data_IF_967876007124
#
_entry.id   IF_967876007124
#
_cell.length_a   1.000
_cell.length_b   1.000
_cell.length_c   1.000
_cell.angle_alpha   90.00
_cell.angle_beta   90.00
_cell.angle_gamma   90.00
#
_symmetry.space_group_name_H-M   'P 1'
#
loop_
_entity.id
_entity.type
_entity.pdbx_description
1 polymer ?
#
# COMPACT_ATOMS: atom_id res chain seq x y z
N UNK A 1 -21.03 41.47 3.41
CA UNK A 1 -19.65 40.41 2.80
C UNK A 1 -19.41 39.64 3.87
N UNK A 2 -18.82 38.86 4.20
CA UNK A 2 -18.14 37.52 4.80
C UNK A 2 -18.65 35.92 5.49
N UNK A 3 -18.57 34.83 4.76
CA UNK A 3 -18.65 33.98 5.02
C UNK A 3 -17.19 33.03 4.52
N UNK A 4 -16.40 33.34 5.26
CA UNK A 4 -14.78 32.96 5.53
C UNK A 4 -14.95 31.54 6.20
N UNK A 5 -15.63 30.51 5.90
CA UNK A 5 -16.02 29.37 6.92
C UNK A 5 -17.13 27.97 5.81
N UNK A 6 -16.72 26.75 6.62
CA UNK A 6 -17.14 26.07 5.40
C UNK A 6 -18.48 25.92 6.07
N UNK A 7 -19.53 26.11 5.41
CA UNK A 7 -21.29 25.97 5.40
C UNK A 7 -21.79 24.45 6.04
N UNK A 8 -20.92 23.71 6.18
CA UNK A 8 -20.65 22.14 6.95
C UNK A 8 -20.48 22.51 8.31
N UNK A 9 -20.93 22.13 9.49
CA UNK A 9 -20.30 21.90 10.84
C UNK A 9 -18.93 20.89 10.96
N UNK A 10 -18.13 21.76 11.68
CA UNK A 10 -16.64 21.32 11.76
C UNK A 10 -17.13 19.31 12.20
N UNK A 11 -17.64 19.05 13.12
CA UNK A 11 -17.68 17.32 14.12
C UNK A 11 -18.23 16.67 12.30
N UNK A 12 -19.12 16.90 11.45
CA UNK A 12 -19.51 16.21 9.79
C UNK A 12 -18.19 16.53 9.43
N UNK A 13 -17.20 17.60 9.01
CA UNK A 13 -15.91 17.29 8.15
C UNK A 13 -15.02 16.27 8.60
N UNK A 14 -14.94 16.44 10.24
CA UNK A 14 -14.08 15.17 10.75
C UNK A 14 -14.83 13.88 10.91
N UNK A 15 -16.04 13.50 10.56
CA UNK A 15 -16.79 12.28 10.56
C UNK A 15 -16.31 11.74 9.49
N UNK A 16 -17.10 12.38 8.02
CA UNK A 16 -16.36 12.41 6.70
C UNK A 16 -14.88 11.87 6.51
N UNK A 17 -14.10 12.51 6.87
CA UNK A 17 -12.69 12.81 7.17
C UNK A 17 -12.06 11.13 7.60
N UNK A 18 -12.79 11.35 9.00
CA UNK A 18 -12.52 9.39 9.48
C UNK A 18 -13.63 8.76 8.66
N UNK A 19 -14.47 8.52 8.01
CA UNK A 19 -14.97 7.34 7.30
C UNK A 19 -14.34 7.42 5.77
N UNK A 20 -14.00 8.60 5.13
CA UNK A 20 -12.74 8.31 4.14
C UNK A 20 -11.54 7.67 4.54
N UNK A 21 -10.89 7.87 5.68
CA UNK A 21 -9.56 7.49 5.79
C UNK A 21 -9.86 6.03 6.09
N UNK A 22 -10.55 5.22 6.88
CA UNK A 22 -11.20 4.22 7.22
C UNK A 22 -11.21 3.44 6.12
N UNK A 23 -12.19 3.97 5.06
CA UNK A 23 -12.45 3.37 4.00
C UNK A 23 -11.01 3.05 3.08
N UNK A 24 -10.27 4.10 3.00
CA UNK A 24 -9.32 3.99 1.85
C UNK A 24 -8.19 3.20 2.72
N UNK A 25 -8.17 2.65 4.02
CA UNK A 25 -7.38 1.96 4.92
C UNK A 25 -7.92 0.52 4.37
N UNK A 26 -8.76 0.58 4.35
CA UNK A 26 -9.40 -0.96 4.25
C UNK A 26 -8.80 -1.65 2.70
N UNK A 27 -9.10 -0.56 1.87
CA UNK A 27 -9.12 -0.88 0.06
C UNK A 27 -7.77 -1.20 0.21
N UNK A 28 -6.75 -0.17 0.64
CA UNK A 28 -5.28 -0.41 0.90
C UNK A 28 -4.84 -2.27 1.00
N UNK A 29 -5.14 -1.99 2.65
CA UNK A 29 -5.09 -3.71 2.88
C UNK A 29 -5.09 -4.47 2.39
N UNK A 30 -6.34 -4.41 1.63
CA UNK A 30 -6.83 -5.39 0.93
C UNK A 30 -6.19 -5.20 -0.23
N UNK A 31 -5.70 -4.25 -0.90
CA UNK A 31 -4.37 -4.33 -2.29
C UNK A 31 -3.36 -4.92 -1.78
N UNK A 32 -2.31 -4.93 -0.50
CA UNK A 32 -1.25 -5.31 -0.03
C UNK A 32 -1.37 -6.70 0.16
N UNK A 33 -2.20 -7.11 0.65
CA UNK A 33 -2.37 -8.72 1.19
C UNK A 33 -2.89 -9.37 -0.32
N UNK A 34 -3.39 -9.07 -1.30
CA UNK A 34 -3.54 -9.25 -2.90
C UNK A 34 -2.00 -9.18 -3.26
N UNK A 35 -1.45 -7.84 -2.96
CA UNK A 35 -0.05 -8.01 -3.38
C UNK A 35 1.08 -9.23 -2.76
N UNK A 36 0.65 -9.25 -1.41
CA UNK A 36 1.37 -10.52 -1.13
C UNK A 36 1.16 -11.82 -1.27
N UNK A 37 -0.01 -12.10 -1.84
CA UNK A 37 -1.21 -13.05 -2.07
C UNK A 37 -0.20 -13.46 -3.94
N UNK A 38 0.21 -12.44 -4.47
CA UNK A 38 0.79 -12.50 -5.75
C UNK A 38 2.07 -12.69 -5.68
N UNK A 39 2.53 -12.19 -4.95
CA UNK A 39 4.29 -12.70 -5.00
C UNK A 39 4.31 -14.44 -4.59
N UNK A 40 3.27 -14.81 -3.01
CA UNK A 40 3.64 -16.27 -2.96
C UNK A 40 3.50 -17.45 -4.15
N UNK A 41 2.45 -16.28 -4.98
CA UNK A 41 2.15 -17.80 -6.36
C UNK A 41 3.62 -17.32 -7.45
N UNK A 42 4.32 -16.40 -7.45
CA UNK A 42 5.59 -15.80 -8.14
C UNK A 42 6.87 -16.63 -7.71
N UNK A 43 6.80 -16.82 -6.69
CA UNK A 43 7.48 -17.61 -6.13
C UNK A 43 7.16 -18.85 -5.85
N UNK A 44 6.85 -19.85 -6.30
CA UNK A 44 6.03 -21.18 -5.77
C UNK A 44 6.11 -22.08 -5.12
N UNK A 45 7.70 -22.01 -4.97
CA UNK A 45 8.46 -22.70 -4.05
C UNK A 45 8.97 -21.67 -2.81
N UNK A 46 8.32 -21.19 -2.29
CA UNK A 46 8.06 -20.43 -1.23
C UNK A 46 7.08 -20.10 -0.73
N UNK A 47 6.21 -20.84 0.49
CA UNK A 47 5.41 -20.16 1.67
C UNK A 47 5.89 -18.94 2.36
N UNK A 48 5.61 -17.91 1.44
CA UNK A 48 6.65 -17.02 2.16
C UNK A 48 5.69 -16.63 3.86
N UNK A 49 4.67 -16.68 3.58
CA UNK A 49 3.45 -16.51 5.06
C UNK A 49 3.85 -17.25 6.03
N UNK A 50 4.48 -19.13 5.61
CA UNK A 50 4.93 -19.97 6.86
C UNK A 50 6.28 -19.44 7.26
N UNK A 51 7.61 -19.28 5.85
CA UNK A 51 8.65 -18.92 6.78
C UNK A 51 8.86 -17.75 7.70
N UNK A 52 8.03 -16.76 7.38
CA UNK A 52 8.27 -15.35 8.41
C UNK A 52 7.77 -15.78 9.35
N UNK A 53 6.49 -17.25 9.69
CA UNK A 53 6.42 -17.32 11.12
C UNK A 53 7.08 -18.14 11.94
N UNK A 54 8.01 -18.70 11.16
CA UNK A 54 9.51 -19.05 12.19
C UNK A 54 10.39 -18.74 12.68
N UNK A 55 10.37 -17.35 12.57
CA UNK A 55 11.51 -16.14 13.32
C UNK A 55 10.87 -15.06 14.15
N UNK A 56 11.29 -15.02 15.18
CA UNK A 56 10.39 -13.39 15.71
C UNK A 56 10.60 -11.97 15.05
N UNK A 57 12.49 -12.17 14.44
CA UNK A 57 13.06 -11.03 13.93
C UNK A 57 11.75 -10.62 12.07
N UNK A 58 11.79 -12.06 11.78
CA UNK A 58 10.59 -11.95 10.49
C UNK A 58 9.56 -11.18 10.73
N UNK A 59 8.80 -11.39 11.61
CA UNK A 59 7.31 -11.47 11.80
C UNK A 59 7.78 -9.72 12.53
N UNK A 60 8.67 -9.56 13.18
CA UNK A 60 8.84 -7.92 13.34
C UNK A 60 8.90 -7.37 12.17
N UNK A 61 9.79 -7.67 11.26
CA UNK A 61 9.78 -6.88 9.59
C UNK A 61 8.66 -7.18 9.09
N UNK A 62 7.31 -7.88 8.99
CA UNK A 62 6.38 -7.97 8.40
C UNK A 62 4.98 -7.10 8.93
N UNK A 63 5.34 -6.94 10.28
CA UNK A 63 4.29 -6.21 11.05
C UNK A 63 4.66 -4.40 10.78
N UNK A 64 6.09 -4.22 11.18
CA UNK A 64 6.86 -2.95 10.93
C UNK A 64 6.89 -2.12 9.62
N UNK A 65 6.62 -3.46 8.57
CA UNK A 65 6.12 -3.05 6.99
C UNK A 65 4.74 -2.79 6.80
N UNK A 66 4.00 -3.14 7.47
CA UNK A 66 2.58 -3.55 7.78
C UNK A 66 2.09 -2.04 8.12
N UNK A 67 2.95 -1.68 9.22
CA UNK A 67 2.44 -0.12 10.10
C UNK A 67 3.14 0.95 9.24
N UNK A 68 4.53 0.94 8.50
CA UNK A 68 4.79 2.04 7.82
C UNK A 68 3.95 2.01 6.44
N UNK A 69 3.34 0.90 5.85
CA UNK A 69 2.74 1.03 4.83
C UNK A 69 1.44 1.35 5.11
N UNK A 70 0.56 1.44 6.04
CA UNK A 70 -0.66 1.59 6.65
C UNK A 70 -0.39 3.53 6.56
N UNK A 71 1.02 3.70 7.58
CA UNK A 71 0.68 4.89 7.93
C UNK A 71 0.76 5.89 7.05
N UNK A 72 1.86 5.43 5.57
CA UNK A 72 1.52 6.25 4.74
C UNK A 72 0.26 6.02 3.90
N UNK A 73 -0.59 5.35 3.74
CA UNK A 73 -1.94 4.96 3.27
C UNK A 73 -3.05 6.40 3.99
N UNK A 74 -2.35 6.32 4.95
CA UNK A 74 -3.40 7.32 5.89
C UNK A 74 -2.90 8.57 5.86
N UNK A 75 -1.41 8.70 5.86
CA UNK A 75 -1.04 9.97 5.63
C UNK A 75 -1.39 10.50 3.72
N UNK A 76 -1.56 9.62 3.01
CA UNK A 76 -1.98 9.95 1.92
C UNK A 76 -3.20 10.31 1.60
N UNK A 77 -4.08 9.56 2.55
CA UNK A 77 -5.73 10.22 2.50
C UNK A 77 -6.04 11.37 3.53
N UNK A 78 -5.26 11.74 4.73
CA UNK A 78 -5.49 12.69 5.60
C UNK A 78 -4.66 14.08 4.47
N UNK A 79 -3.76 14.19 3.14
CA UNK A 79 -3.20 14.66 2.48
C UNK A 79 -3.58 15.59 1.39
N UNK A 80 -4.55 14.45 1.45
CA UNK A 80 -5.02 13.99 -0.54
C UNK A 80 -5.88 15.46 -0.78
N UNK A 81 -6.18 15.95 -1.80
CA UNK A 81 -6.90 16.58 -2.57
C UNK A 81 -8.65 16.03 -1.85
N UNK A 82 -9.45 17.13 -1.26
CA UNK A 82 -10.56 16.74 -0.95
C UNK A 82 -11.64 17.57 -2.13
N UNK A 83 -12.43 16.97 -2.21
CA UNK A 83 -13.10 17.18 -3.88
C UNK A 83 -14.57 18.30 -2.67
N UNK A 84 -14.49 19.84 -3.25
CA UNK A 84 -14.82 20.48 -2.57
C UNK A 84 -16.68 20.60 -2.97
N UNK A 85 -17.76 20.88 -2.57
CA UNK A 85 -18.89 20.27 -3.40
C UNK A 85 -19.27 19.20 -3.84
N UNK A 86 -18.50 18.38 -3.56
CA UNK A 86 -18.68 16.51 -3.60
C UNK A 86 -19.78 16.14 -2.77
N UNK A 87 -20.43 15.28 -2.65
CA UNK A 87 -21.45 14.79 -2.11
C UNK A 87 -20.83 14.10 -0.82
N UNK A 88 -21.85 14.04 0.59
CA UNK A 88 -21.32 13.06 1.96
C UNK A 88 -20.80 11.58 0.93
N UNK A 89 -21.56 11.20 0.31
CA UNK A 89 -21.28 9.67 -0.51
C UNK A 89 -19.74 9.90 -1.05
N UNK A 90 -19.91 10.98 -2.30
CA UNK A 90 -18.57 10.91 -3.00
C UNK A 90 -17.08 11.12 -2.39
N UNK A 91 -17.24 12.32 -1.03
CA UNK A 91 -16.51 12.87 -0.29
C UNK A 91 -15.68 11.52 0.54
N UNK A 92 -16.40 10.44 0.44
CA UNK A 92 -16.22 9.06 1.00
C UNK A 92 -15.55 7.92 0.36
N UNK A 93 -16.46 7.71 -1.15
CA UNK A 93 -16.21 7.15 -2.18
C UNK A 93 -16.03 7.57 -3.66
N UNK A 94 -14.88 7.86 -3.91
CA UNK A 94 -14.16 8.26 -5.01
C UNK A 94 -13.91 7.48 -6.09
N UNK A 95 -14.47 7.07 -7.09
CA UNK A 95 -14.51 6.18 -8.09
C UNK A 95 -13.22 6.12 -9.23
N UNK A 96 -12.95 7.48 -8.92
CA UNK A 96 -11.60 8.32 -10.38
C UNK A 96 -10.27 7.71 -9.06
N UNK A 97 -10.46 7.80 -7.88
CA UNK A 97 -9.54 7.64 -7.02
C UNK A 97 -8.96 6.11 -6.97
N UNK A 98 -10.31 5.67 -6.67
CA UNK A 98 -10.45 3.64 -6.41
C UNK A 98 -9.42 3.07 -7.63
N UNK A 99 -9.87 3.59 -9.03
CA UNK A 99 -9.55 3.46 -10.31
C UNK A 99 -8.37 4.00 -10.11
N UNK A 100 -7.38 4.74 -9.49
CA UNK A 100 -6.28 5.16 -10.13
C UNK A 100 -5.53 4.32 -8.91
N UNK A 101 -5.63 4.49 -7.36
CA UNK A 101 -5.11 2.80 -6.81
C UNK A 101 -5.43 1.70 -7.55
N UNK A 102 -6.31 1.02 -7.86
CA UNK A 102 -6.07 -0.05 -8.76
C UNK A 102 -4.70 -0.20 -9.86
N UNK A 103 -4.82 0.79 -10.90
CA UNK A 103 -4.00 1.04 -11.78
C UNK A 103 -2.24 1.01 -10.94
N UNK A 104 -2.22 1.99 -10.09
CA UNK A 104 -0.97 2.16 -9.63
C UNK A 104 -0.49 0.91 -9.02
N UNK A 105 -1.31 0.02 -8.07
CA UNK A 105 -1.05 -1.06 -7.48
C UNK A 105 -0.82 -1.90 -8.56
N UNK A 106 -1.89 -2.27 -9.73
CA UNK A 106 -1.24 -2.82 -10.72
C UNK A 106 0.28 -2.91 -11.32
N UNK A 107 0.20 -1.43 -11.86
CA UNK A 107 1.26 -1.29 -12.57
C UNK A 107 2.68 -1.64 -11.61
N UNK A 108 2.48 -0.82 -10.19
CA UNK A 108 3.58 -1.17 -9.63
C UNK A 108 4.15 -2.67 -9.22
N UNK A 109 3.01 -3.93 -8.91
CA UNK A 109 3.84 -5.32 -9.09
C UNK A 109 3.90 -5.61 -10.08
N UNK A 110 3.39 -4.89 -10.97
CA UNK A 110 4.26 -5.47 -12.86
C UNK A 110 5.80 -5.20 -12.92
N UNK A 111 5.72 -3.58 -12.58
CA UNK A 111 7.14 -3.57 -12.21
C UNK A 111 8.15 -3.61 -11.37
N UNK A 112 7.14 -4.36 -10.40
CA UNK A 112 8.54 -4.71 -9.39
C UNK A 112 8.90 -6.58 -9.52
N UNK A 113 8.06 -7.28 -10.59
CA UNK A 113 8.21 -8.31 -10.93
C UNK A 113 9.19 -8.07 -12.17
N UNK A 114 9.29 -7.25 -13.21
CA UNK A 114 9.85 -6.84 -14.14
C UNK A 114 11.47 -6.46 -13.51
N UNK A 115 11.82 -5.80 -12.47
CA UNK A 115 12.43 -5.22 -11.70
C UNK A 115 13.34 -5.93 -11.25
N UNK A 116 12.62 -7.05 -10.37
CA UNK A 116 13.54 -8.39 -9.80
C UNK A 116 14.19 -8.94 -10.61
N UNK A 117 13.39 -9.08 -11.77
CA UNK A 117 13.97 -10.22 -12.89
C UNK A 117 15.18 -9.85 -13.76
N UNK A 118 15.21 -8.46 -13.87
CA UNK A 118 16.31 -7.81 -14.91
C UNK A 118 17.77 -7.71 -13.31
N UNK A 119 17.22 -7.41 -12.27
CA UNK A 119 18.13 -7.10 -11.77
C UNK A 119 18.86 -8.58 -11.66
N UNK A 120 17.91 -9.67 -11.49
CA UNK A 120 18.27 -11.60 -11.11
C UNK A 120 19.21 -11.21 -12.62
N UNK A 121 19.03 -10.93 -13.64
CA UNK A 121 19.50 -11.00 -15.09
C UNK A 121 21.35 -10.34 -15.07
N UNK A 122 20.88 -9.32 -14.63
CA UNK A 122 21.91 -8.45 -14.82
C UNK A 122 23.45 -8.67 -13.55
N UNK A 123 22.91 -9.39 -12.23
CA UNK A 123 23.98 -10.02 -11.43
C UNK A 123 24.03 -11.08 -11.10
N UNK A 124 24.51 -11.86 -12.29
CA UNK A 124 23.98 -13.48 -12.61
C UNK A 124 24.85 -14.18 -11.04
N UNK A 125 25.99 -13.89 -10.70
CA UNK A 125 26.69 -14.70 -9.77
C UNK A 125 26.18 -14.21 -7.74
N UNK A 126 24.65 -12.98 -7.81
CA UNK A 126 24.22 -12.81 -6.26
C UNK A 126 23.08 -14.06 -6.85
N UNK A 127 22.79 -15.13 -6.26
CA UNK A 127 21.55 -15.67 -6.05
C UNK A 127 20.33 -15.45 -5.88
N UNK A 128 19.83 -14.42 -5.92
CA UNK A 128 18.73 -13.37 -5.55
C UNK A 128 17.07 -14.70 -5.15
N UNK A 129 17.28 -16.16 -5.80
CA UNK A 129 16.65 -17.17 -5.37
C UNK A 129 16.93 -17.74 -3.93
N UNK A 130 18.08 -17.53 -3.42
CA UNK A 130 18.13 -17.99 -1.85
C UNK A 130 17.58 -17.24 -0.59
N UNK A 131 17.30 -15.76 -0.95
CA UNK A 131 16.44 -15.23 -0.20
C UNK A 131 15.37 -15.95 0.70
N UNK A 132 14.82 -17.05 0.10
CA UNK A 132 14.28 -18.25 0.98
C UNK A 132 14.58 -19.09 1.65
N UNK A 133 16.25 -19.16 1.73
CA UNK A 133 17.14 -19.81 2.49
C UNK A 133 16.53 -19.76 4.73
N UNK A 134 16.53 -18.45 4.64
CA UNK A 134 16.09 -17.58 5.93
C UNK A 134 15.00 -16.86 6.23
N UNK A 135 14.67 -17.36 7.52
CA UNK A 135 13.19 -16.53 7.49
C UNK A 135 12.98 -15.16 7.69
N UNK A 136 14.40 -14.60 8.12
CA UNK A 136 14.85 -13.18 8.19
C UNK A 136 15.10 -12.33 6.55
N UNK A 137 15.69 -13.27 5.84
CA UNK A 137 16.05 -12.40 4.31
C UNK A 137 14.34 -12.39 3.79
N UNK A 138 13.48 -13.43 4.14
CA UNK A 138 11.99 -13.42 3.51
C UNK A 138 11.06 -12.27 4.13
N UNK A 139 11.61 -12.39 5.72
CA UNK A 139 10.69 -10.95 6.26
C UNK A 139 11.17 -8.99 6.07
N UNK A 140 12.50 -9.38 5.57
CA UNK A 140 13.21 -8.02 5.11
C UNK A 140 12.79 -7.94 3.34
N UNK A 141 12.49 -8.97 2.36
CA UNK A 141 11.82 -9.10 1.34
C UNK A 141 10.90 -8.21 1.20
N UNK A 142 9.68 -8.98 2.26
CA UNK A 142 8.24 -8.87 1.92
C UNK A 142 8.10 -7.02 2.71
N UNK A 143 8.58 -6.82 3.76
CA UNK A 143 8.74 -5.66 3.72
C UNK A 143 9.28 -4.72 3.20
N UNK A 144 10.16 -4.83 2.19
CA UNK A 144 10.76 -4.40 1.13
C UNK A 144 9.50 -3.36 0.16
N UNK A 145 8.71 -4.72 -0.17
CA UNK A 145 7.51 -4.45 -0.89
C UNK A 145 6.91 -4.04 -0.34
N UNK A 146 6.35 -4.12 1.46
CA UNK A 146 5.33 -3.10 1.80
C UNK A 146 5.17 -1.61 1.45
N UNK A 147 6.83 -1.41 1.79
CA UNK A 147 6.75 -0.07 1.92
C UNK A 147 6.93 0.58 0.49
N UNK A 148 7.44 0.06 -0.58
CA UNK A 148 7.37 -0.23 -2.02
C UNK A 148 5.76 0.54 -2.32
N UNK A 149 5.18 -0.90 -2.06
CA UNK A 149 3.47 -0.59 -2.29
C UNK A 149 3.02 0.42 -1.69
N UNK A 150 3.10 0.87 -0.45
CA UNK A 150 2.76 2.25 0.42
C UNK A 150 3.16 3.42 -0.63
N UNK A 151 4.61 3.66 -0.51
CA UNK A 151 5.26 5.01 -1.46
C UNK A 151 3.76 4.85 -2.69
N UNK A 152 4.07 4.23 -3.61
CA UNK A 152 3.07 3.97 -4.87
C UNK A 152 1.12 4.60 -4.35
N UNK A 153 1.09 3.57 -3.51
CA UNK A 153 -0.08 4.11 -2.98
C UNK A 153 -0.89 5.51 -2.56
N UNK A 154 0.41 5.43 -1.58
CA UNK A 154 0.57 6.82 -1.38
C UNK A 154 0.38 8.37 -2.53
N UNK A 155 1.16 7.67 -3.68
CA UNK A 155 1.64 9.05 -4.40
C UNK A 155 0.02 8.80 -5.07
N UNK A 156 -0.67 7.55 -5.38
CA UNK A 156 -1.71 7.90 -5.87
C UNK A 156 -3.18 8.56 -5.18
N UNK A 157 -2.76 8.55 -4.15
CA UNK A 157 -3.84 8.96 -3.06
C UNK A 157 -3.54 10.46 -2.67
N UNK A 158 -1.74 10.94 -3.41
CA UNK A 158 -1.84 12.46 -3.34
C UNK A 158 -1.95 13.31 -4.25
N UNK A 159 -1.97 12.60 -5.82
CA UNK A 159 -1.94 13.16 -6.88
C UNK A 159 -3.57 14.04 -7.24
N UNK A 160 -3.06 14.85 -7.34
CA UNK A 160 -4.52 15.77 -7.84
C UNK A 160 -4.85 15.61 -9.34
N UNK A 161 -6.47 14.75 -9.20
CA UNK A 161 -7.54 14.68 -9.75
C UNK A 161 -8.52 15.88 -10.31
#
# INVERSE_FOLDING_TARGET
MDQLGPTVPFYITVLLWMARTVFFAFVCAFLVWLGIRVLDVLTPRIHERQKIGENPVSIGLFIGGFFIFMGLVIHGVATGPVLVGASAVESVFNPTRLGLLGVSFFLSLLLGIALFNILDWLTPKIPFRDIRETPVAVGIYVFGYMVFFGLILHAALTTPL
#
